data_IF_847023861629
#
_entry.id   IF_847023861629
#
_cell.length_a   1.000
_cell.length_b   1.000
_cell.length_c   1.000
_cell.angle_alpha   90.00
_cell.angle_beta   90.00
_cell.angle_gamma   90.00
#
_symmetry.space_group_name_H-M   'P 1'
#
loop_
_entity.id
_entity.type
_entity.pdbx_description
1 polymer ?
#
# COMPACT_ATOMS: atom_id res chain seq x y z
N UNK A 1 9.56 -36.63 -2.38
CA UNK A 1 9.35 -35.34 -3.10
C UNK A 1 8.26 -34.71 -2.86
N UNK A 2 7.43 -35.42 -3.11
CA UNK A 2 6.10 -34.41 -3.08
C UNK A 2 5.47 -34.14 -1.26
N UNK A 3 6.19 -34.83 -0.55
CA UNK A 3 5.26 -34.84 0.87
C UNK A 3 6.14 -33.16 0.97
N UNK A 4 7.13 -33.46 0.59
CA UNK A 4 8.51 -31.91 0.91
C UNK A 4 7.30 -30.98 0.76
N UNK A 5 6.90 -31.06 -0.33
CA UNK A 5 6.45 -29.97 -1.33
C UNK A 5 5.47 -29.87 -0.67
N UNK A 6 4.03 -30.55 -0.31
CA UNK A 6 3.17 -30.26 0.59
C UNK A 6 3.37 -29.30 1.76
N UNK A 7 4.12 -30.14 2.89
CA UNK A 7 4.75 -29.47 4.22
C UNK A 7 5.28 -28.12 3.65
N UNK A 8 6.18 -28.01 2.92
CA UNK A 8 6.65 -26.83 2.91
C UNK A 8 6.03 -25.89 2.53
N UNK A 9 4.82 -25.51 1.50
CA UNK A 9 3.69 -24.93 0.91
C UNK A 9 3.14 -24.50 2.09
N UNK A 10 2.55 -25.63 2.88
CA UNK A 10 1.50 -25.37 3.59
C UNK A 10 2.21 -25.02 5.12
N UNK A 11 3.51 -25.08 5.53
CA UNK A 11 4.37 -24.36 6.86
C UNK A 11 4.48 -22.79 5.96
N UNK A 12 4.67 -22.47 4.78
CA UNK A 12 4.85 -21.47 4.50
C UNK A 12 3.84 -20.61 4.25
N UNK A 13 2.59 -20.97 3.97
CA UNK A 13 1.32 -20.15 4.28
C UNK A 13 0.89 -20.16 5.40
N UNK A 14 1.25 -20.88 6.40
CA UNK A 14 1.04 -20.49 7.90
C UNK A 14 1.49 -19.42 7.95
N UNK A 15 3.39 -19.66 8.06
CA UNK A 15 4.20 -18.77 8.48
C UNK A 15 3.65 -17.59 8.24
N UNK A 16 3.46 -17.31 6.71
CA UNK A 16 3.36 -15.70 6.00
C UNK A 16 1.95 -15.22 6.74
N UNK A 17 0.98 -15.59 7.11
CA UNK A 17 -0.23 -15.30 7.40
C UNK A 17 -0.70 -15.44 9.37
N UNK A 18 0.38 -16.28 10.12
CA UNK A 18 0.43 -16.44 11.42
C UNK A 18 1.40 -16.43 11.89
N UNK A 19 2.78 -17.43 11.62
CA UNK A 19 3.92 -17.32 12.30
C UNK A 19 4.35 -15.72 12.05
N UNK A 20 4.52 -15.49 10.85
CA UNK A 20 5.43 -14.12 10.81
C UNK A 20 4.93 -12.79 11.89
N UNK A 21 3.95 -12.58 11.95
CA UNK A 21 3.54 -11.70 12.60
C UNK A 21 3.63 -11.84 14.38
N UNK A 22 3.45 -13.06 14.40
CA UNK A 22 3.90 -13.74 16.28
C UNK A 22 5.60 -13.78 16.31
N UNK A 23 5.89 -14.32 15.80
CA UNK A 23 7.98 -13.83 15.29
C UNK A 23 7.96 -11.96 15.41
N UNK A 24 6.89 -11.34 14.60
CA UNK A 24 7.59 -9.69 14.53
C UNK A 24 7.15 -9.36 16.01
N UNK A 25 5.89 -9.76 16.59
CA UNK A 25 5.35 -9.09 17.60
C UNK A 25 6.43 -9.77 19.05
N UNK A 26 6.78 -10.91 18.91
CA UNK A 26 8.34 -11.06 19.94
C UNK A 26 9.17 -10.53 19.73
N UNK A 27 9.67 -10.11 18.83
CA UNK A 27 10.92 -8.74 18.27
C UNK A 27 10.90 -7.75 18.87
N UNK A 28 9.44 -7.09 18.51
CA UNK A 28 9.01 -5.65 19.00
C UNK A 28 9.01 -6.02 20.97
N UNK A 29 8.69 -6.68 21.31
CA UNK A 29 8.51 -6.99 22.71
C UNK A 29 9.76 -7.12 23.46
N UNK A 30 10.20 -7.80 22.59
CA UNK A 30 11.94 -7.93 23.09
C UNK A 30 13.03 -6.34 22.55
N UNK A 31 12.27 -5.79 22.37
CA UNK A 31 13.26 -4.41 21.86
C UNK A 31 13.13 -3.51 22.83
N UNK A 32 14.04 -2.37 23.22
CA UNK A 32 13.72 -1.88 24.40
C UNK A 32 13.16 -0.21 23.49
N UNK A 33 11.84 0.17 23.98
CA UNK A 33 10.99 1.19 23.60
C UNK A 33 11.65 2.39 23.10
N UNK A 34 12.08 2.53 21.90
CA UNK A 34 12.23 3.84 21.49
C UNK A 34 11.94 5.13 21.67
N UNK A 35 12.60 6.09 22.01
CA UNK A 35 11.78 7.67 22.18
C UNK A 35 11.11 7.77 21.49
N UNK A 36 9.76 8.17 21.76
CA UNK A 36 9.05 8.65 20.81
C UNK A 36 9.41 9.89 20.19
N UNK A 37 9.27 9.85 19.03
CA UNK A 37 9.73 11.45 18.11
C UNK A 37 9.26 12.43 19.10
N UNK A 38 9.72 13.88 19.69
CA UNK A 38 9.19 15.09 19.78
C UNK A 38 8.98 15.62 18.13
N UNK A 39 8.16 16.46 18.80
CA UNK A 39 7.46 17.44 17.26
C UNK A 39 8.77 18.30 17.47
N UNK A 40 9.54 18.64 16.10
CA UNK A 40 10.60 19.22 15.77
C UNK A 40 10.13 21.00 16.27
N UNK A 41 11.47 21.21 16.71
CA UNK A 41 11.87 22.49 17.14
C UNK A 41 10.89 23.61 16.04
N UNK A 42 11.46 23.51 15.05
CA UNK A 42 10.66 24.20 13.40
C UNK A 42 9.85 23.28 12.92
N UNK A 43 8.86 23.69 12.62
CA UNK A 43 8.26 22.99 11.10
C UNK A 43 8.45 23.01 10.35
N UNK A 44 8.95 22.05 8.96
CA UNK A 44 9.45 22.40 8.22
C UNK A 44 9.15 22.53 6.62
N UNK A 45 9.46 23.47 5.51
CA UNK A 45 8.77 23.93 4.76
C UNK A 45 8.15 22.43 3.87
N UNK A 46 6.36 22.04 3.42
CA UNK A 46 5.91 20.89 2.95
C UNK A 46 5.77 22.05 1.56
N UNK A 47 6.13 20.88 0.19
CA UNK A 47 5.31 20.90 -0.41
C UNK A 47 4.17 19.84 -0.46
N UNK A 48 3.01 20.04 -0.59
CA UNK A 48 1.60 19.20 -0.92
C UNK A 48 1.49 18.85 -1.73
N UNK A 49 1.80 17.65 -2.47
CA UNK A 49 1.31 17.56 -4.02
C UNK A 49 -0.38 16.57 -3.94
N UNK A 50 -0.72 16.80 -4.44
CA UNK A 50 -2.12 16.48 -5.32
C UNK A 50 -1.59 15.92 -6.67
N UNK A 51 -1.86 14.78 -7.28
CA UNK A 51 -1.91 14.19 -8.48
C UNK A 51 -3.43 13.91 -8.81
N UNK A 52 -3.86 14.84 -10.11
CA UNK A 52 -5.21 14.49 -10.20
C UNK A 52 -5.38 14.10 -11.87
N UNK A 53 -6.60 13.51 -12.06
CA UNK A 53 -7.10 13.01 -13.41
C UNK A 53 -8.40 13.02 -13.73
N UNK A 54 -8.79 14.21 -14.33
CA UNK A 54 -10.54 14.05 -14.23
C UNK A 54 -11.63 13.73 -13.00
N UNK A 55 -11.06 14.89 -12.02
CA UNK A 55 -11.62 15.36 -11.07
C UNK A 55 -11.79 16.42 -10.29
N UNK A 56 -12.74 16.89 -11.50
CA UNK A 56 -13.46 18.10 -11.22
C UNK A 56 -14.93 18.24 -10.20
N UNK A 57 -15.56 16.52 -10.02
CA UNK A 57 -15.41 16.77 -8.78
C UNK A 57 -15.37 16.79 -7.78
N UNK A 58 -14.60 16.53 -7.30
CA UNK A 58 -13.85 16.42 -5.84
C UNK A 58 -12.47 17.33 -5.72
N UNK A 59 -11.99 18.09 -6.77
CA UNK A 59 -10.63 18.91 -6.62
C UNK A 59 -10.70 19.70 -5.85
N UNK A 60 -11.77 20.62 -5.64
CA UNK A 60 -12.12 21.55 -4.77
C UNK A 60 -12.54 21.61 -3.25
N UNK A 61 -12.54 20.53 -3.05
CA UNK A 61 -12.86 20.11 -1.68
C UNK A 61 -11.22 19.48 -1.02
N UNK A 62 -10.61 18.81 -2.17
CA UNK A 62 -9.22 18.38 -1.75
C UNK A 62 -8.52 19.82 -1.60
N UNK A 63 -8.54 21.10 -2.63
CA UNK A 63 -7.55 22.09 -2.15
C UNK A 63 -8.37 22.62 -1.03
N UNK A 64 -9.70 23.17 -0.59
CA UNK A 64 -9.89 23.02 0.28
C UNK A 64 -9.57 22.61 2.00
N UNK A 65 -9.73 21.19 1.72
CA UNK A 65 -9.11 20.06 3.16
C UNK A 65 -7.57 20.63 3.25
N UNK A 66 -6.44 20.62 1.80
CA UNK A 66 -5.59 20.85 2.30
C UNK A 66 -4.73 22.35 2.62
N UNK A 67 -5.82 23.58 2.43
CA UNK A 67 -5.35 24.59 3.07
C UNK A 67 -6.27 24.54 4.18
N UNK A 68 -6.84 23.70 4.92
CA UNK A 68 -7.30 23.43 5.92
C UNK A 68 -6.52 23.26 7.24
N UNK A 69 -5.70 22.07 6.81
CA UNK A 69 -4.66 21.31 7.32
C UNK A 69 -4.24 22.79 9.02
N UNK A 70 -3.77 22.25 9.99
CA UNK A 70 -3.40 22.38 10.75
C UNK A 70 -1.97 22.85 11.05
N UNK A 71 -1.26 23.27 9.95
CA UNK A 71 0.07 23.91 9.42
C UNK A 71 0.62 25.27 8.99
N UNK A 72 1.62 26.22 9.47
CA UNK A 72 1.53 27.43 9.03
C UNK A 72 1.30 27.12 7.67
N UNK A 73 0.78 28.24 7.01
CA UNK A 73 0.17 28.34 5.20
C UNK A 73 1.45 29.22 4.64
N UNK A 74 2.42 30.23 5.54
CA UNK A 74 3.64 30.78 4.89
C UNK A 74 4.96 29.28 4.85
N UNK A 75 4.79 28.04 5.64
CA UNK A 75 5.55 26.70 5.23
C UNK A 75 4.77 25.93 4.34
N UNK A 76 3.31 26.01 4.13
CA UNK A 76 2.77 25.28 3.35
C UNK A 76 2.68 25.63 1.76
N UNK A 77 3.08 24.93 0.83
CA UNK A 77 2.84 25.16 -0.54
C UNK A 77 1.83 23.79 -1.11
N UNK A 78 0.96 24.14 -1.44
CA UNK A 78 0.27 22.96 -2.32
C UNK A 78 0.55 23.27 -3.72
N UNK A 79 0.72 21.92 -4.63
CA UNK A 79 0.84 21.94 -5.84
C UNK A 79 -0.07 20.70 -5.90
N UNK A 80 -1.06 21.15 -7.15
CA UNK A 80 -2.12 20.16 -7.90
C UNK A 80 -1.45 19.77 -9.41
N UNK A 81 -1.17 18.84 -9.64
CA UNK A 81 -0.34 17.98 -11.06
C UNK A 81 -1.68 16.87 -11.50
N UNK A 82 -2.19 18.15 -12.82
CA UNK A 82 -3.35 17.54 -13.94
C UNK A 82 -2.54 16.62 -14.64
N UNK A 83 -3.04 15.47 -14.75
CA UNK A 83 -2.01 14.31 -15.50
C UNK A 83 -3.26 14.41 -17.03
N UNK A 84 -3.28 15.59 -17.76
CA UNK A 84 -3.81 15.12 -18.83
C UNK A 84 -5.24 15.33 -19.10
N UNK A 85 -6.08 16.25 -17.92
CA UNK A 85 -7.39 16.03 -17.65
C UNK A 85 -8.13 16.46 -18.87
N UNK A 86 -9.58 16.28 -19.17
CA UNK A 86 -10.06 16.77 -19.77
C UNK A 86 -11.29 17.66 -19.29
N UNK A 87 -11.64 17.61 -18.33
CA UNK A 87 -12.48 18.21 -17.63
C UNK A 87 -12.32 19.83 -16.84
N UNK A 88 -12.94 20.12 -15.96
CA UNK A 88 -12.49 21.61 -15.46
C UNK A 88 -11.47 21.40 -13.95
N UNK A 89 -10.63 20.39 -13.94
CA UNK A 89 -10.14 19.71 -12.99
C UNK A 89 -9.16 20.91 -12.56
N UNK A 90 -8.19 21.27 -13.64
CA UNK A 90 -7.24 22.05 -13.30
C UNK A 90 -7.33 24.14 -12.98
N UNK A 91 -8.55 24.17 -13.76
CA UNK A 91 -9.55 25.81 -13.87
C UNK A 91 -9.92 25.87 -12.17
N UNK A 92 -10.71 24.18 -11.40
CA UNK A 92 -11.07 24.51 -10.46
C UNK A 92 -10.20 24.29 -9.27
N UNK A 93 -9.47 23.92 -8.98
CA UNK A 93 -8.31 23.71 -8.44
C UNK A 93 -7.38 25.23 -8.18
N UNK A 94 -7.30 25.96 -9.40
CA UNK A 94 -6.64 27.51 -9.21
C UNK A 94 -7.74 27.71 -8.75
N UNK A 95 -9.18 28.15 -9.22
CA UNK A 95 -9.86 28.70 -8.49
C UNK A 95 -10.14 28.82 -6.36
N UNK A 96 -9.98 27.34 -5.90
CA UNK A 96 -10.12 26.92 -5.48
C UNK A 96 -9.03 27.51 -3.97
N UNK A 97 -7.77 27.39 -4.41
CA UNK A 97 -6.70 28.18 -4.29
C UNK A 97 -5.73 27.23 -4.06
N UNK A 98 -5.10 26.64 -5.11
CA UNK A 98 -3.87 26.12 -5.20
C UNK A 98 -2.78 26.55 -5.39
N UNK A 99 -1.69 27.14 -4.71
CA UNK A 99 -0.67 27.99 -4.92
C UNK A 99 0.38 27.10 -6.31
N UNK A 100 0.35 26.26 -6.98
CA UNK A 100 1.14 25.90 -8.33
C UNK A 100 -0.31 24.75 -9.09
N UNK A 101 -0.53 24.86 -10.26
CA UNK A 101 -1.38 23.73 -10.75
C UNK A 101 -0.72 23.53 -12.04
N UNK A 102 0.08 22.48 -11.98
CA UNK A 102 0.48 22.18 -13.42
C UNK A 102 -0.65 21.33 -14.47
N UNK A 103 -0.07 21.76 -15.76
CA UNK A 103 -1.62 20.85 -16.62
C UNK A 103 -0.10 20.27 -17.80
N UNK A 104 -0.15 18.81 -17.19
CA UNK A 104 0.71 17.62 -17.83
C UNK A 104 0.11 16.96 -19.03
N UNK A 105 0.76 16.80 -19.65
CA UNK A 105 0.39 15.69 -20.78
C UNK A 105 0.20 14.15 -20.09
N UNK A 106 -0.81 13.75 -20.70
CA UNK A 106 -0.77 12.40 -20.17
C UNK A 106 -0.05 10.98 -19.71
N UNK A 107 0.42 11.00 -18.69
CA UNK A 107 1.62 10.25 -18.38
C UNK A 107 1.54 9.49 -17.32
N UNK A 108 0.33 9.50 -16.45
CA UNK A 108 0.75 8.75 -15.46
C UNK A 108 0.49 9.23 -13.67
N UNK A 109 0.00 8.76 -12.81
CA UNK A 109 -0.09 9.57 -11.91
C UNK A 109 1.37 9.45 -11.28
N UNK A 110 2.12 8.56 -11.32
CA UNK A 110 4.06 8.80 -11.33
C UNK A 110 4.46 9.71 -11.49
N UNK A 111 4.46 9.67 -13.11
CA UNK A 111 4.83 11.06 -13.90
C UNK A 111 4.36 12.53 -13.60
N UNK A 112 2.97 12.15 -13.44
CA UNK A 112 2.60 13.84 -12.52
C UNK A 112 3.01 14.18 -11.46
N UNK A 113 3.68 13.06 -10.57
CA UNK A 113 3.54 13.47 -9.36
C UNK A 113 5.48 13.84 -9.53
N UNK A 114 6.07 12.96 -9.73
CA UNK A 114 7.29 13.67 -10.15
C UNK A 114 7.78 15.24 -10.86
N UNK A 115 6.83 15.33 -11.68
CA UNK A 115 6.83 16.57 -12.27
C UNK A 115 6.30 17.36 -11.24
N UNK A 116 5.60 17.52 -10.55
CA UNK A 116 5.47 18.49 -9.64
C UNK A 116 6.53 17.95 -8.11
N UNK A 117 6.96 17.08 -7.87
CA UNK A 117 8.64 16.85 -6.94
C UNK A 117 9.46 18.04 -7.44
N UNK A 118 9.68 18.29 -8.75
CA UNK A 118 10.29 18.96 -9.58
C UNK A 118 10.52 20.39 -9.03
N UNK A 119 9.27 20.99 -9.21
CA UNK A 119 8.85 22.43 -9.23
C UNK A 119 8.53 22.52 -7.26
N UNK A 120 8.41 21.54 -6.49
CA UNK A 120 8.23 21.79 -5.53
C UNK A 120 9.49 22.43 -4.18
N UNK A 121 9.30 23.18 -3.70
CA UNK A 121 10.03 24.29 -2.89
C UNK A 121 10.15 23.46 -1.13
N UNK A 122 9.60 23.10 -0.78
CA UNK A 122 9.21 22.25 0.43
C UNK A 122 10.70 21.12 0.94
N UNK A 123 11.35 21.29 2.23
CA UNK A 123 11.79 20.58 2.47
C UNK A 123 11.19 18.72 2.67
N UNK A 124 10.10 18.45 3.00
CA UNK A 124 9.69 17.61 2.93
C UNK A 124 8.51 17.60 1.84
N UNK A 125 8.16 16.27 0.77
CA UNK A 125 7.41 16.41 -0.20
C UNK A 125 6.26 15.63 0.26
N UNK A 126 4.72 15.95 0.33
CA UNK A 126 3.46 15.56 1.19
C UNK A 126 3.28 15.10 -0.43
N UNK A 127 2.24 13.76 -0.36
CA UNK A 127 1.21 13.01 -1.26
C UNK A 127 -0.07 12.88 -1.04
N UNK A 128 -0.86 13.15 -1.75
CA UNK A 128 -2.26 13.06 -1.58
C UNK A 128 -2.67 12.81 -2.75
N UNK A 129 -3.84 11.35 -2.85
CA UNK A 129 -5.01 11.31 -4.34
C UNK A 129 -5.71 12.86 -3.50
N UNK A 130 -6.39 12.90 -4.87
CA UNK A 130 -7.47 13.85 -4.69
C UNK A 130 -8.81 13.75 -4.60
N UNK A 131 -9.37 12.24 -4.25
CA UNK A 131 -10.33 12.15 -3.31
C UNK A 131 -10.22 11.71 -1.84
N UNK A 132 -9.20 11.92 -1.28
CA UNK A 132 -8.51 11.84 -0.10
C UNK A 132 -8.77 13.02 0.94
N UNK A 133 -9.56 12.32 1.93
CA UNK A 133 -9.78 14.03 2.54
C UNK A 133 -8.31 13.71 4.15
N UNK A 134 -7.39 14.81 4.45
CA UNK A 134 -6.94 14.57 5.41
C UNK A 134 -7.52 15.05 6.74
N UNK A 135 -6.82 14.62 8.00
CA UNK A 135 -7.46 15.09 9.43
C UNK A 135 -6.62 16.51 9.39
N UNK A 136 -7.33 17.43 10.17
CA UNK A 136 -6.90 18.36 10.40
C UNK A 136 -5.33 18.77 10.89
N UNK A 137 -4.51 17.46 11.49
CA UNK A 137 -3.73 17.38 12.32
C UNK A 137 -2.19 16.34 11.09
N UNK A 138 -3.11 15.46 10.21
CA UNK A 138 -2.75 14.76 9.65
C UNK A 138 -1.09 15.04 9.26
N UNK A 139 -1.07 16.42 8.94
CA UNK A 139 0.06 16.54 7.74
C UNK A 139 1.13 16.79 9.06
N UNK A 140 0.74 17.59 10.44
CA UNK A 140 1.65 17.68 11.47
C UNK A 140 2.52 16.03 11.94
N UNK A 141 1.59 15.36 12.22
CA UNK A 141 1.86 13.87 12.65
C UNK A 141 2.78 13.16 11.32
N UNK A 142 2.60 13.52 9.65
CA UNK A 142 3.74 12.93 8.76
C UNK A 142 4.75 13.77 8.86
N UNK A 143 5.34 15.35 9.48
CA UNK A 143 6.90 15.67 9.29
C UNK A 143 7.29 15.17 10.80
N UNK A 144 6.39 14.99 11.89
CA UNK A 144 7.23 15.12 13.10
C UNK A 144 8.34 13.54 13.04
N UNK A 145 8.15 12.45 12.32
CA UNK A 145 9.25 11.57 12.26
C UNK A 145 10.12 12.09 11.37
N UNK A 146 10.12 12.95 10.73
CA UNK A 146 11.75 13.74 9.84
C UNK A 146 12.47 14.27 10.42
N UNK A 147 11.97 14.69 11.87
CA UNK A 147 13.41 15.03 12.89
C UNK A 147 14.38 14.32 13.00
N UNK A 148 13.93 13.13 13.03
CA UNK A 148 15.40 12.27 12.67
C UNK A 148 15.98 11.67 11.23
N UNK A 149 17.04 12.39 10.86
CA UNK A 149 18.01 12.40 9.77
C UNK A 149 17.66 11.11 9.08
N UNK A 150 17.73 10.06 9.51
CA UNK A 150 17.90 8.69 9.14
C UNK A 150 16.28 8.45 8.50
N UNK A 151 14.93 8.64 8.85
CA UNK A 151 13.82 8.96 8.52
C UNK A 151 13.89 9.52 7.06
N UNK A 152 13.45 8.61 5.66
CA UNK A 152 13.30 9.14 4.51
C UNK A 152 11.76 9.18 3.72
N UNK A 153 11.02 8.07 4.54
CA UNK A 153 9.56 8.01 4.35
C UNK A 153 8.41 7.92 5.31
N UNK A 154 7.80 8.77 5.22
CA UNK A 154 6.55 8.49 6.34
C UNK A 154 5.25 7.95 5.27
N UNK A 155 4.37 7.24 5.79
CA UNK A 155 2.51 6.94 5.49
C UNK A 155 2.44 7.38 6.99
N UNK A 156 0.70 7.40 6.87
CA UNK A 156 -0.22 7.59 7.32
C UNK A 156 -1.37 5.89 7.31
N UNK A 157 -2.32 6.61 7.80
CA UNK A 157 -3.59 5.60 7.81
C UNK A 157 -4.51 6.25 7.08
N UNK A 158 -5.07 5.36 6.16
CA UNK A 158 -6.00 5.67 5.29
C UNK A 158 -7.43 4.60 5.90
N UNK A 159 -8.54 5.19 6.09
CA UNK A 159 -9.77 4.84 6.71
C UNK A 159 -10.44 4.65 5.24
N UNK A 160 -10.93 3.81 5.01
CA UNK A 160 -11.99 3.36 4.04
C UNK A 160 -13.97 3.65 4.70
N UNK A 161 -14.53 4.90 4.50
CA UNK A 161 -15.41 4.59 4.42
C UNK A 161 -16.61 4.37 3.88
N UNK A 162 -18.12 3.96 3.95
CA UNK A 162 -18.82 3.34 3.15
C UNK A 162 -19.83 4.82 2.81
N UNK A 163 -20.69 4.56 1.87
CA UNK A 163 -21.80 5.90 1.54
C UNK A 163 -22.80 6.54 2.58
N UNK A 164 -22.69 5.92 3.78
CA UNK A 164 -23.13 6.39 4.94
C UNK A 164 -22.16 6.59 6.05
N UNK A 165 -20.83 7.04 5.31
CA UNK A 165 -19.76 7.65 6.49
C UNK A 165 -19.42 6.74 8.07
N UNK A 166 -19.52 5.44 7.42
CA UNK A 166 -19.56 4.44 8.42
C UNK A 166 -17.75 3.23 8.52
N UNK A 167 -16.66 3.14 9.33
CA UNK A 167 -15.67 2.44 9.25
C UNK A 167 -15.77 1.12 8.89
N UNK A 168 -15.70 1.12 7.07
CA UNK A 168 -15.57 -0.41 6.93
C UNK A 168 -14.63 -1.29 7.21
N UNK A 169 -13.49 -1.06 8.06
CA UNK A 169 -12.41 -1.79 8.43
C UNK A 169 -12.58 -2.63 8.90
N UNK A 170 -12.37 -3.94 8.16
CA UNK A 170 -12.92 -5.46 7.76
C UNK A 170 -11.29 -5.91 9.02
N UNK A 171 -11.97 -7.23 9.63
CA UNK A 171 -10.02 -7.67 10.25
C UNK A 171 -8.78 -7.74 9.73
N UNK A 172 -9.23 -7.63 8.81
CA UNK A 172 -7.76 -7.81 7.75
C UNK A 172 -7.12 -6.69 7.59
N UNK A 173 -8.10 -5.68 7.31
CA UNK A 173 -7.20 -4.41 7.13
C UNK A 173 -6.97 -4.05 8.78
N UNK A 174 -7.20 -4.42 9.92
CA UNK A 174 -6.89 -4.04 11.19
C UNK A 174 -5.24 -4.65 11.48
N UNK A 175 -5.43 -6.41 10.60
CA UNK A 175 -4.36 -6.81 11.22
C UNK A 175 -2.94 -6.48 10.48
N UNK A 176 -3.48 -6.17 8.90
CA UNK A 176 -2.61 -5.37 7.86
C UNK A 176 -1.87 -4.05 8.66
N UNK A 177 -2.75 -3.46 9.50
CA UNK A 177 -2.17 -2.31 9.89
C UNK A 177 -1.53 -2.49 11.01
N UNK A 178 -1.54 -3.64 12.46
CA UNK A 178 -1.17 -4.13 13.15
C UNK A 178 0.81 -4.37 12.77
N UNK A 179 0.26 -5.43 11.79
CA UNK A 179 1.85 -5.69 11.13
C UNK A 179 2.55 -4.61 10.44
N UNK A 180 2.34 -3.50 10.11
CA UNK A 180 2.62 -2.56 9.52
C UNK A 180 3.46 -1.92 10.55
N UNK A 181 2.57 -1.47 12.13
CA UNK A 181 3.00 -0.90 13.18
C UNK A 181 4.22 -1.13 13.80
N UNK A 182 4.18 -3.21 14.02
CA UNK A 182 5.29 -3.34 14.20
C UNK A 182 6.69 -3.56 13.75
N UNK A 183 6.48 -3.04 12.42
CA UNK A 183 8.12 -3.45 11.24
C UNK A 183 7.86 -1.75 11.13
N UNK A 184 6.89 -0.84 11.28
CA UNK A 184 7.69 0.50 11.56
C UNK A 184 8.38 0.36 12.76
N UNK A 185 8.22 -0.01 13.79
CA UNK A 185 8.80 0.13 15.33
C UNK A 185 10.12 -0.79 15.02
N UNK A 186 10.10 -2.04 14.31
CA UNK A 186 11.74 -3.10 14.64
C UNK A 186 12.15 -2.24 13.03
N UNK A 187 12.67 -2.05 11.99
CA UNK A 187 13.35 -1.94 11.07
C UNK A 187 12.51 -0.89 9.90
N UNK A 188 11.69 -0.98 9.59
CA UNK A 188 10.92 0.02 8.77
C UNK A 188 9.66 -0.78 8.16
N UNK A 189 8.87 -0.10 7.66
CA UNK A 189 7.34 -0.37 6.76
C UNK A 189 7.91 -1.10 5.76
N UNK A 190 7.59 -2.32 5.31
CA UNK A 190 7.68 -3.01 3.96
C UNK A 190 6.67 -2.62 2.48
N UNK A 191 5.69 -1.62 2.77
CA UNK A 191 4.71 -1.16 1.55
C UNK A 191 4.03 0.00 2.47
N UNK A 192 4.00 1.17 1.89
CA UNK A 192 2.91 2.56 2.41
C UNK A 192 2.30 2.54 1.84
N UNK A 193 1.03 3.18 1.63
CA UNK A 193 0.18 3.92 0.88
C UNK A 193 0.38 5.08 0.07
N UNK A 194 -0.73 5.02 -0.82
CA UNK A 194 -0.14 5.97 -2.13
C UNK A 194 -1.41 7.28 -1.55
N UNK A 195 -1.94 7.33 -0.61
CA UNK A 195 -3.27 8.61 -0.41
C UNK A 195 -2.90 9.33 0.53
N UNK A 196 -1.80 8.78 1.62
CA UNK A 196 -1.32 10.05 2.63
C UNK A 196 0.58 9.46 3.30
N UNK A 197 0.86 9.74 2.18
CA UNK A 197 2.60 9.99 3.03
C UNK A 197 3.70 11.57 2.83
N UNK A 198 4.20 11.39 3.20
CA UNK A 198 5.53 12.29 2.81
C UNK A 198 6.89 11.73 2.61
N UNK A 199 8.06 12.07 1.82
CA UNK A 199 9.32 11.78 1.41
C UNK A 199 10.42 12.97 1.85
N UNK A 200 11.51 12.92 2.39
CA UNK A 200 12.00 13.58 2.86
C UNK A 200 12.55 14.75 0.96
N UNK A 201 12.68 15.83 0.59
CA UNK A 201 13.01 15.98 -0.42
C UNK A 201 14.39 15.73 -1.42
N UNK A 202 15.17 15.79 -0.54
CA UNK A 202 17.01 15.49 -0.14
C UNK A 202 16.80 13.74 -0.67
N UNK A 203 16.05 12.90 -0.43
CA UNK A 203 15.41 11.14 -0.57
C UNK A 203 14.91 11.14 -1.58
N UNK A 204 13.90 11.78 -1.95
CA UNK A 204 12.95 11.49 -3.29
C UNK A 204 13.98 11.16 -4.55
N UNK A 205 13.49 10.17 -4.79
CA UNK A 205 14.26 9.00 -5.98
C UNK A 205 12.49 9.01 -7.04
N UNK A 206 12.77 10.01 -8.10
CA UNK A 206 12.32 9.82 -9.70
C UNK A 206 11.96 8.70 -10.04
N UNK A 207 10.80 7.74 -9.58
CA UNK A 207 10.64 6.69 -10.25
C UNK A 207 10.06 6.26 -11.27
N UNK A 208 10.46 5.18 -12.04
CA UNK A 208 9.63 4.94 -13.53
C UNK A 208 8.17 5.03 -13.30
N UNK A 209 7.21 5.21 -13.95
CA UNK A 209 5.74 5.72 -14.24
C UNK A 209 4.93 4.35 -14.29
N UNK A 210 5.81 2.94 -14.61
CA UNK A 210 5.26 1.62 -14.32
C UNK A 210 5.31 1.65 -12.97
N UNK A 211 6.18 2.08 -12.03
CA UNK A 211 6.39 1.88 -10.73
C UNK A 211 5.59 2.10 -9.57
N UNK A 212 5.75 2.22 -8.12
CA UNK A 212 4.49 2.67 -7.07
C UNK A 212 5.25 2.77 -6.02
N UNK A 213 5.04 4.22 -5.79
CA UNK A 213 5.76 5.47 -4.55
C UNK A 213 5.28 4.56 -3.01
N UNK A 214 4.35 3.70 -2.84
CA UNK A 214 4.02 3.34 -1.92
C UNK A 214 4.50 1.57 -1.64
N UNK A 215 5.00 1.42 -2.94
CA UNK A 215 5.93 0.11 -2.56
C UNK A 215 7.63 -0.04 -3.01
N UNK A 216 7.69 0.96 -3.78
CA UNK A 216 9.51 1.01 -4.44
C UNK A 216 10.18 2.21 -2.97
N UNK A 217 9.26 3.07 -3.11
CA UNK A 217 10.22 4.04 -1.95
C UNK A 217 10.38 3.41 -0.61
N UNK A 218 9.60 2.59 -0.07
CA UNK A 218 10.38 1.79 1.41
C UNK A 218 11.58 0.58 1.02
N UNK A 219 11.64 0.16 0.02
CA UNK A 219 12.63 -1.22 -0.24
C UNK A 219 13.76 0.27 -0.58
N UNK A 220 13.50 1.12 -1.44
CA UNK A 220 14.60 1.67 -2.07
C UNK A 220 15.51 2.26 -1.09
N UNK A 221 14.98 3.51 -0.17
CA UNK A 221 15.44 4.09 1.00
C UNK A 221 15.92 3.06 1.91
N UNK A 222 15.08 1.88 2.24
CA UNK A 222 16.16 0.79 2.95
C UNK A 222 17.60 0.67 2.36
N UNK A 223 17.69 0.20 0.98
CA UNK A 223 18.59 0.15 0.39
C UNK A 223 19.76 1.55 0.77
N UNK A 224 19.44 2.47 1.28
CA UNK A 224 20.15 3.84 0.59
C UNK A 224 20.31 3.63 2.78
N UNK A 225 20.09 2.81 3.61
CA UNK A 225 20.16 3.12 5.33
C UNK A 225 19.28 4.10 5.89
N UNK A 226 17.96 4.40 4.95
CA UNK A 226 17.02 5.60 5.57
C UNK A 226 15.66 4.27 5.84
N UNK A 227 15.34 4.72 6.82
CA UNK A 227 14.41 4.16 7.56
C UNK A 227 12.86 4.63 6.70
N UNK A 228 11.67 3.72 6.99
CA UNK A 228 10.01 4.10 6.06
C UNK A 228 9.47 3.76 7.43
N UNK A 229 8.49 4.99 7.93
CA UNK A 229 7.69 4.61 8.72
C UNK A 229 6.24 4.85 8.77
N UNK A 230 5.58 3.72 9.75
CA UNK A 230 3.82 3.99 9.98
C UNK A 230 3.40 5.06 10.51
N UNK A 231 2.68 5.54 10.71
CA UNK A 231 2.09 6.66 11.55
C UNK A 231 0.27 6.75 11.95
N UNK A 232 -0.04 6.30 12.38
CA UNK A 232 -1.25 5.87 12.69
C UNK A 232 -2.24 7.13 13.29
N UNK A 233 -1.29 7.91 13.69
CA UNK A 233 -2.15 9.70 13.78
C UNK A 233 -2.13 10.14 12.77
N UNK A 234 -1.31 9.91 11.58
CA UNK A 234 -1.71 11.08 10.50
C UNK A 234 -3.21 9.94 9.60
N UNK A 235 -4.34 10.64 9.77
CA UNK A 235 -5.22 10.03 9.22
C UNK A 235 -5.73 11.11 8.01
N UNK A 236 -5.86 9.98 7.15
CA UNK A 236 -6.64 9.65 5.75
C UNK A 236 -8.02 9.10 5.32
N UNK A 237 -9.21 9.96 4.89
CA UNK A 237 -10.40 9.41 5.15
C UNK A 237 -10.76 9.25 3.17
N UNK A 238 -10.91 7.99 2.48
CA UNK A 238 -11.51 7.48 1.08
C UNK A 238 -12.77 6.99 1.45
N UNK A 239 -13.75 6.76 0.11
CA UNK A 239 -14.78 6.20 0.09
C UNK A 239 -14.31 4.31 -0.58
N UNK A 240 -14.76 3.81 -0.46
CA UNK A 240 -14.15 2.53 -0.66
C UNK A 240 -14.93 2.29 -1.76
N UNK A 241 -14.33 0.99 -2.94
CA UNK A 241 -14.73 0.58 -3.95
C UNK A 241 -16.13 -0.15 -2.95
N UNK A 242 -17.69 0.03 -3.73
CA UNK A 242 -18.68 -0.57 -3.21
C UNK A 242 -19.28 -2.20 -3.40
N UNK A 243 -18.01 -2.42 -4.42
CA UNK A 243 -18.20 -3.88 -4.44
C UNK A 243 -16.85 -4.78 -4.52
N UNK A 244 -17.24 -6.07 -3.47
CA UNK A 244 -16.00 -6.90 -3.83
C UNK A 244 -15.29 -7.13 -4.76
N UNK A 245 -16.00 -7.14 -6.17
CA UNK A 245 -15.39 -7.40 -7.52
C UNK A 245 -14.96 -6.46 -8.65
N UNK A 246 -15.19 -5.58 -8.19
CA UNK A 246 -14.80 -3.54 -7.94
C UNK A 246 -13.09 -3.60 -7.00
N UNK A 247 -13.28 -4.15 -6.06
CA UNK A 247 -12.00 -4.41 -5.06
C UNK A 247 -11.10 -5.63 -5.71
N UNK A 248 -11.53 -6.67 -6.34
CA UNK A 248 -10.95 -7.86 -6.58
C UNK A 248 -10.03 -7.30 -7.89
N UNK A 249 -10.73 -6.13 -8.98
CA UNK A 249 -10.41 -5.70 -10.33
C UNK A 249 -9.10 -4.64 -10.24
N UNK A 250 -10.09 -4.21 -8.76
CA UNK A 250 -8.82 -3.39 -8.34
C UNK A 250 -7.36 -3.72 -8.12
N UNK A 251 -7.64 -4.41 -7.30
CA UNK A 251 -5.97 -5.15 -7.11
C UNK A 251 -5.47 -6.26 -7.77
N UNK A 252 -6.05 -6.72 -8.98
CA UNK A 252 -5.59 -7.05 -10.13
C UNK A 252 -4.81 -6.43 -10.47
N UNK A 253 -5.19 -5.19 -10.90
CA UNK A 253 -4.62 -4.13 -11.61
C UNK A 253 -3.52 -3.59 -10.97
N UNK A 254 -3.22 -3.34 -9.76
CA UNK A 254 -2.08 -3.05 -8.85
C UNK A 254 -1.15 -4.11 -8.95
N UNK A 255 -1.60 -5.51 -8.80
CA UNK A 255 -0.58 -6.69 -8.76
C UNK A 255 0.06 -6.83 -10.19
N UNK A 256 -0.58 -6.12 -11.49
CA UNK A 256 0.22 -6.24 -12.29
C UNK A 256 1.78 -5.29 -12.91
N UNK A 257 1.62 -4.55 -12.37
CA UNK A 257 3.63 -3.34 -11.80
C UNK A 257 4.00 -4.21 -10.68
N UNK A 258 3.35 -5.29 -10.02
CA UNK A 258 4.63 -5.67 -8.74
C UNK A 258 5.39 -6.44 -8.83
N UNK A 259 5.21 -7.30 -10.02
CA UNK A 259 6.58 -8.27 -10.71
C UNK A 259 7.37 -7.28 -11.63
N UNK A 260 7.39 -6.45 -11.75
CA UNK A 260 8.32 -5.58 -12.83
C UNK A 260 9.41 -4.62 -11.31
N UNK A 261 8.42 -4.22 -10.00
CA UNK A 261 8.98 -3.74 -9.06
C UNK A 261 9.49 -4.92 -8.40
N UNK A 262 9.27 -6.29 -7.93
CA UNK A 262 10.42 -6.63 -7.46
C UNK A 262 11.16 -7.82 -7.86
N UNK A 263 11.16 -7.79 -9.73
CA UNK A 263 12.33 -7.98 -10.43
C UNK A 263 13.25 -7.24 -10.73
N UNK A 264 12.86 -6.21 -11.39
CA UNK A 264 13.11 -5.22 -12.52
C UNK A 264 13.61 -4.18 -11.76
N UNK A 265 12.80 -3.32 -10.22
CA UNK A 265 13.64 -2.62 -9.62
C UNK A 265 14.58 -3.15 -8.58
N UNK A 266 14.39 -4.68 -8.54
CA UNK A 266 15.67 -5.41 -7.28
C UNK A 266 15.18 -5.29 -6.41
N UNK A 267 14.00 -5.06 -6.02
CA UNK A 267 13.03 -5.46 -4.42
C UNK A 267 13.57 -7.00 -3.55
N UNK A 268 13.62 -7.90 -5.12
CA UNK A 268 14.09 -9.35 -4.23
C UNK A 268 15.39 -9.21 -4.01
N UNK A 269 16.31 -8.74 -4.81
CA UNK A 269 18.05 -8.43 -4.39
C UNK A 269 17.99 -8.16 -2.71
N UNK A 270 18.68 -9.10 -1.54
CA UNK A 270 18.95 -8.76 -0.65
C UNK A 270 20.03 -7.13 -0.04
N UNK A 271 20.71 -7.19 -1.01
CA UNK A 271 22.04 -6.25 -1.29
C UNK A 271 21.28 -4.90 -0.89
N UNK A 272 22.49 -4.33 -0.28
CA UNK A 272 21.76 -3.21 0.84
C UNK A 272 21.06 -3.14 1.54
N UNK A 273 19.87 -4.15 1.85
CA UNK A 273 19.21 -4.32 2.97
C UNK A 273 20.03 -4.96 4.14
N UNK A 274 19.52 -3.97 5.43
CA UNK A 274 20.01 -4.37 6.57
C UNK A 274 19.29 -5.69 7.42
N UNK A 275 19.50 -6.71 8.01
CA UNK A 275 19.22 -8.38 8.58
C UNK A 275 17.44 -8.20 8.40
N UNK A 276 17.53 -7.26 9.59
CA UNK A 276 15.89 -7.20 9.95
C UNK A 276 15.06 -6.78 9.10
N UNK A 277 15.58 -5.54 8.09
CA UNK A 277 14.46 -5.17 6.75
C UNK A 277 14.08 -6.19 6.06
N UNK A 278 15.07 -7.12 5.37
CA UNK A 278 15.19 -8.10 4.63
C UNK A 278 14.68 -9.23 5.27
N UNK A 279 14.39 -9.44 6.46
CA UNK A 279 13.44 -10.61 6.85
C UNK A 279 12.03 -9.88 6.91
N UNK A 280 11.79 -8.98 7.62
CA UNK A 280 10.50 -8.25 7.30
C UNK A 280 9.84 -8.22 5.90
N UNK A 281 10.87 -8.20 4.84
CA UNK A 281 10.54 -7.82 3.68
C UNK A 281 10.39 -9.14 2.63
N UNK A 282 10.88 -10.02 3.33
CA UNK A 282 10.83 -11.67 2.65
C UNK A 282 9.34 -12.38 3.29
N UNK A 283 9.49 -11.97 4.85
CA UNK A 283 8.45 -12.52 4.92
C UNK A 283 6.96 -12.14 4.64
N UNK A 284 7.07 -10.89 5.08
CA UNK A 284 5.92 -10.47 4.91
C UNK A 284 5.17 -10.08 3.37
N UNK A 285 6.21 -9.33 2.02
CA UNK A 285 5.98 -9.01 1.09
C UNK A 285 6.04 -9.77 0.07
N UNK A 286 7.54 -10.75 0.08
CA UNK A 286 7.71 -12.17 -1.17
C UNK A 286 7.13 -13.09 -0.82
N UNK A 287 6.67 -13.74 0.29
CA UNK A 287 6.10 -14.76 0.57
C UNK A 287 4.66 -14.48 0.27
N UNK A 288 3.85 -13.41 0.64
CA UNK A 288 2.71 -13.18 -0.25
C UNK A 288 2.91 -13.51 -1.47
N UNK A 289 3.40 -12.78 -2.08
CA UNK A 289 3.51 -12.58 -3.55
C UNK A 289 3.75 -14.14 -3.57
N UNK A 290 4.02 -14.96 -3.38
CA UNK A 290 4.26 -16.66 -3.13
C UNK A 290 3.17 -17.04 -3.24
N UNK A 291 2.19 -16.67 -2.38
CA UNK A 291 0.97 -17.37 -1.59
C UNK A 291 0.28 -18.17 -2.76
N UNK A 292 -0.35 -17.62 -3.85
CA UNK A 292 -0.86 -18.71 -4.57
C UNK A 292 -0.41 -19.93 -5.62
N UNK A 293 1.10 -19.24 -5.67
CA UNK A 293 1.81 -21.02 -6.23
C UNK A 293 1.58 -21.49 -4.93
N UNK A 294 2.08 -20.73 -3.54
CA UNK A 294 2.21 -22.20 -2.51
C UNK A 294 0.51 -23.01 -2.28
N UNK A 295 -0.42 -22.36 -2.58
CA UNK A 295 -1.53 -23.32 -2.50
C UNK A 295 -1.44 -24.02 -3.70
N UNK A 296 -1.19 -23.65 -4.97
CA UNK A 296 -1.23 -24.71 -5.97
C UNK A 296 -0.43 -25.67 -6.40
N UNK A 297 0.48 -25.41 -5.26
CA UNK A 297 1.82 -26.70 -5.26
C UNK A 297 1.49 -27.48 -4.33
N UNK A 298 0.80 -26.97 -2.70
CA UNK A 298 0.00 -27.94 -1.86
C UNK A 298 -1.01 -28.48 -2.54
N UNK A 299 -1.77 -28.20 -3.22
CA UNK A 299 -3.14 -28.74 -3.62
C UNK A 299 -3.36 -29.82 -4.47
N UNK A 300 -2.07 -29.77 -5.62
CA UNK A 300 -2.26 -30.83 -6.19
C UNK A 300 -0.66 -31.74 -6.14
N UNK A 301 0.15 -31.67 -4.92
CA UNK A 301 0.89 -32.48 -4.03
C UNK A 301 0.19 -33.30 -3.25
N UNK A 302 -0.74 -32.88 -2.66
CA UNK A 302 -1.61 -33.77 -1.27
C UNK A 302 -2.47 -34.48 -2.07
N UNK A 303 -2.95 -34.06 -3.32
CA UNK A 303 -3.63 -34.17 -4.35
C UNK A 303 -3.14 -35.85 -4.77
N UNK A 304 -2.20 -35.72 -5.26
CA UNK A 304 -1.27 -36.88 -5.23
C UNK A 304 -0.89 -37.83 -4.63
N UNK A 305 -0.88 -37.44 -2.89
CA UNK A 305 -0.78 -38.26 -1.93
C UNK A 305 -1.35 -38.70 -1.27
N UNK A 306 -2.93 -38.34 -1.40
CA UNK A 306 -3.82 -39.10 -1.27
C UNK A 306 -3.87 -40.58 -0.53
N UNK A 307 -3.44 -41.95 -0.94
CA UNK A 307 -3.23 -42.59 -1.21
C UNK A 307 -2.12 -43.05 -0.16
N UNK A 308 -1.29 -42.06 0.16
CA UNK A 308 0.11 -42.02 1.17
C UNK A 308 -0.34 -42.01 2.88
N UNK A 309 -1.46 -42.02 3.39
CA UNK A 309 -1.81 -41.78 4.87
C UNK A 309 -3.39 -40.85 4.76
N UNK A 310 -3.44 -41.20 5.99
CA UNK A 310 -4.97 -40.55 6.30
C UNK A 310 -4.95 -38.76 6.87
N UNK A 311 -3.58 -38.61 7.04
CA UNK A 311 -3.16 -37.27 7.40
C UNK A 311 -3.17 -36.47 5.55
N UNK A 312 -3.08 -36.55 4.72
CA UNK A 312 -3.50 -36.26 3.24
C UNK A 312 -4.86 -36.42 2.52
N UNK A 313 -5.66 -37.36 3.27
CA UNK A 313 -6.77 -37.32 2.96
C UNK A 313 -7.61 -36.14 3.97
N UNK A 314 -7.31 -36.13 5.37
CA UNK A 314 -8.07 -34.70 6.17
C UNK A 314 -7.63 -33.62 5.50
N UNK A 315 -5.93 -33.64 5.04
CA UNK A 315 -5.64 -31.97 4.87
C UNK A 315 -6.42 -31.57 3.99
N UNK A 316 -6.68 -32.50 2.01
CA UNK A 316 -6.86 -31.97 1.27
C UNK A 316 -8.72 -31.86 1.37
N UNK A 317 -9.42 -32.74 2.64
CA UNK A 317 -10.73 -32.27 2.95
C UNK A 317 -10.45 -30.70 3.46
N UNK A 318 -9.71 -30.46 4.28
CA UNK A 318 -9.51 -29.21 4.42
C UNK A 318 -9.59 -28.13 3.63
N UNK A 319 -8.60 -28.47 2.62
CA UNK A 319 -8.63 -27.75 1.52
C UNK A 319 -9.46 -27.54 0.62
N UNK A 320 -10.73 -28.36 0.13
CA UNK A 320 -11.53 -28.64 -0.69
C UNK A 320 -12.56 -27.52 0.57
N UNK A 321 -12.93 -27.85 1.68
CA UNK A 321 -13.86 -27.09 2.30
C UNK A 321 -13.49 -25.57 2.53
N UNK A 322 -12.20 -25.42 1.95
CA UNK A 322 -12.10 -23.91 1.92
C UNK A 322 -12.43 -23.26 0.34
N UNK A 323 -12.00 -24.14 -0.05
CA UNK A 323 -12.18 -23.89 -1.64
C UNK A 323 -13.35 -23.76 -2.08
N UNK A 324 -14.55 -24.01 -1.44
CA UNK A 324 -15.94 -24.03 -1.66
C UNK A 324 -16.41 -23.17 -0.48
N UNK A 325 -15.62 -22.84 0.61
CA UNK A 325 -16.11 -21.66 1.54
C UNK A 325 -15.41 -20.17 0.46
N UNK A 326 -14.73 -20.37 -0.26
CA UNK A 326 -14.32 -19.18 -1.32
C UNK A 326 -15.30 -19.15 -2.34
N UNK A 327 -15.69 -20.06 -3.07
CA UNK A 327 -16.63 -19.74 -3.98
C UNK A 327 -18.29 -19.44 -3.69
N UNK A 328 -18.77 -19.94 -2.52
CA UNK A 328 -20.28 -20.17 -2.32
C UNK A 328 -20.19 -19.06 -1.17
N UNK A 329 -18.96 -18.53 -0.64
CA UNK A 329 -19.17 -17.58 0.57
C UNK A 329 -19.92 -15.97 0.68
N UNK A 330 -19.89 -16.02 -0.74
CA UNK A 330 -20.90 -14.31 -1.18
C UNK A 330 -22.41 -14.93 -0.74
N UNK A 331 -22.86 -16.11 -1.27
CA UNK A 331 -24.22 -16.53 -1.10
C UNK A 331 -24.87 -16.42 0.37
N UNK A 332 -23.65 -16.48 1.47
CA UNK A 332 -24.36 -16.66 2.61
C UNK A 332 -23.55 -15.64 3.80
N UNK A 333 -24.40 -14.73 4.71
CA UNK A 333 -24.16 -14.00 4.99
C UNK A 333 -23.23 -14.24 6.59
N UNK A 334 -22.15 -15.07 5.89
CA UNK A 334 -21.58 -15.62 7.73
C UNK A 334 -20.11 -15.19 7.40
N UNK A 335 -19.69 -14.41 8.41
CA UNK A 335 -18.30 -14.08 8.65
C UNK A 335 -17.28 -14.60 7.84
N UNK A 336 -17.04 -16.13 8.73
CA UNK A 336 -16.15 -16.84 8.39
C UNK A 336 -15.76 -17.10 6.70
N UNK A 337 -16.75 -17.18 5.89
CA UNK A 337 -17.80 -17.59 5.17
C UNK A 337 -16.74 -16.41 4.25
N UNK A 338 -16.92 -14.98 4.58
CA UNK A 338 -16.69 -13.78 4.26
C UNK A 338 -15.19 -13.46 3.73
N UNK A 339 -14.86 -13.81 4.72
CA UNK A 339 -13.18 -13.84 5.47
C UNK A 339 -12.37 -14.45 4.57
N UNK A 340 -12.96 -15.96 3.99
CA UNK A 340 -12.58 -16.91 3.53
C UNK A 340 -12.24 -16.47 1.67
N UNK A 341 -13.84 -16.38 1.46
CA UNK A 341 -14.11 -15.24 0.31
C UNK A 341 -12.88 -14.43 -0.24
N UNK A 342 -12.98 -13.44 0.48
CA UNK A 342 -12.36 -11.95 0.60
C UNK A 342 -10.35 -12.81 0.27
N UNK A 343 -10.33 -13.32 1.29
CA UNK A 343 -8.58 -14.26 1.45
C UNK A 343 -8.53 -14.98 -0.11
N UNK A 344 -9.18 -15.61 -0.76
CA UNK A 344 -9.15 -16.01 -1.48
C UNK A 344 -8.89 -15.39 -3.12
N UNK A 345 -10.02 -14.27 -3.17
CA UNK A 345 -10.13 -13.22 -4.15
C UNK A 345 -8.33 -12.37 -4.18
N UNK A 346 -7.88 -12.00 -3.11
CA UNK A 346 -7.53 -11.47 -3.15
C UNK A 346 -6.06 -12.18 -3.23
N UNK A 347 -5.44 -13.47 -2.56
CA UNK A 347 -4.43 -13.87 -3.17
C UNK A 347 -4.61 -14.46 -4.70
N UNK A 348 -6.15 -15.08 -5.27
CA UNK A 348 -6.12 -14.99 -6.65
C UNK A 348 -5.57 -13.60 -7.69
N UNK A 349 -5.95 -12.72 -6.77
CA UNK A 349 -5.23 -11.09 -7.82
C UNK A 349 -4.09 -11.48 -8.31
N UNK A 350 -3.21 -11.78 -7.58
CA UNK A 350 -1.75 -11.80 -7.58
C UNK A 350 -1.60 -12.56 -8.49
N UNK A 351 -2.34 -13.77 -8.85
CA UNK A 351 -1.58 -14.87 -9.96
C UNK A 351 -2.46 -14.22 -11.10
N UNK A 352 -3.73 -13.52 -11.04
CA UNK A 352 -4.09 -13.22 -12.31
C UNK A 352 -3.59 -11.91 -12.85
N UNK A 353 -3.00 -10.97 -11.68
CA UNK A 353 -1.97 -9.91 -12.22
C UNK A 353 -0.95 -10.51 -13.12
N UNK A 354 0.05 -11.09 -12.33
CA UNK A 354 0.84 -11.81 -13.44
C UNK A 354 0.61 -12.33 -14.88
N UNK A 355 -0.28 -13.18 -14.74
CA UNK A 355 -0.97 -13.57 -15.82
C UNK A 355 -1.41 -12.19 -16.87
N UNK A 356 -1.99 -11.45 -16.59
CA UNK A 356 -2.18 -10.05 -17.52
C UNK A 356 -1.05 -9.44 -17.75
N UNK A 357 0.11 -9.27 -17.01
CA UNK A 357 1.34 -8.80 -17.36
C UNK A 357 2.40 -9.78 -18.41
N UNK A 358 1.97 -11.23 -18.34
CA UNK A 358 2.71 -11.91 -19.54
C UNK A 358 1.94 -11.74 -20.52
N UNK A 359 0.49 -11.28 -20.38
CA UNK A 359 -0.22 -11.33 -21.66
C UNK A 359 -0.46 -9.99 -22.46
N UNK A 360 -0.16 -8.97 -21.83
CA UNK A 360 -0.93 -8.04 -22.32
C UNK A 360 0.64 -6.58 -21.86
N UNK A 361 1.70 -7.00 -21.38
CA UNK A 361 2.77 -5.95 -20.39
C UNK A 361 1.74 -5.05 -19.46
N UNK A 362 2.84 -4.24 -18.92
CA UNK A 362 2.10 -2.95 -17.86
C UNK A 362 1.33 -2.33 -18.68
N UNK A 363 0.39 -2.05 -18.01
CA UNK A 363 -0.23 -1.05 -18.36
C UNK A 363 0.29 0.51 -18.31
N UNK A 364 0.19 1.28 -19.28
CA UNK A 364 1.25 2.41 -19.18
C UNK A 364 0.18 3.53 -18.98
N UNK A 365 -0.95 3.50 -18.43
CA UNK A 365 -2.02 4.63 -17.90
C UNK A 365 -2.63 4.28 -16.25
N UNK A 366 -2.53 5.27 -15.48
CA UNK A 366 -3.49 4.69 -14.32
C UNK A 366 -4.77 5.26 -14.87
N UNK A 367 -5.97 4.53 -14.41
CA UNK A 367 -7.49 4.53 -14.46
C UNK A 367 -7.92 4.74 -13.08
N UNK A 368 -9.31 5.64 -12.60
CA UNK A 368 -10.51 5.57 -11.93
C UNK A 368 -10.75 4.04 -11.61
N UNK A 369 -11.22 4.06 -10.20
CA UNK A 369 -11.73 2.86 -9.99
C UNK A 369 -13.37 3.65 -9.47
N UNK A 370 -14.64 2.82 -10.57
CA UNK A 370 -15.59 3.44 -10.45
C UNK A 370 -16.03 3.46 -9.01
N UNK A 371 -16.88 4.54 -8.95
CA UNK A 371 -17.68 4.56 -7.58
C UNK A 371 -16.90 5.04 -6.08
N UNK A 372 -15.79 5.49 -6.52
CA UNK A 372 -14.98 6.14 -5.21
C UNK A 372 -14.46 8.01 -5.12
N UNK A 373 -15.39 8.45 -5.94
CA UNK A 373 -16.05 10.14 -5.87
C UNK A 373 -17.07 10.19 -5.22
#
# INVERSE_FOLDING_TARGET
MLAAIFWVSAALIVYTHLGYPLVLRLLVALRRPGKTPAEPAELPRVSLIVAAYDEEEVIEAKVANALGLDYPRELLELIVASDGSYDATAERARAAGADLVLELPRGGKLAAQNAAAEQASGEILAFSDANSAWAPDALRQLVTPFANAEVGYVCGQVRFLDADGDNLEGAYWRYEMAVREMESSLAGITAGNGAIYAVRTADYLPLDPSGSHDLSFPFALAKRGKRSLYVSSARAEEKMVPTLEGEFARKRRMMVGIWDIVVGEGMISPRGYSAPYAFELFSHRLLRYLTPFLHFAAFFANLALLGSGTIYVITYGIQVVVIAAALFGGSFPVGPLRIARYYAMTTLSIAAGLWDRFRRGAPGTWEKAPGTR
#
